data_IF_438079642058
#
_entry.id   IF_438079642058
#
_cell.length_a   1.000
_cell.length_b   1.000
_cell.length_c   1.000
_cell.angle_alpha   90.00
_cell.angle_beta   90.00
_cell.angle_gamma   90.00
#
_symmetry.space_group_name_H-M   'P 1'
#
loop_
_entity.id
_entity.type
_entity.pdbx_description
1 polymer ?
#
# COMPACT_ATOMS: atom_id res chain seq x y z
N UNK A 1 52.72 11.82 -8.05
CA UNK A 1 51.92 12.69 -8.79
C UNK A 1 50.31 11.62 -8.33
N UNK A 2 49.11 13.08 -7.86
CA UNK A 2 47.71 12.93 -7.29
C UNK A 2 47.07 13.14 -8.32
N UNK A 3 46.36 11.94 -8.38
CA UNK A 3 44.99 12.40 -9.66
C UNK A 3 44.13 12.45 -8.87
N UNK A 4 43.49 13.83 -9.03
CA UNK A 4 42.50 14.30 -8.33
C UNK A 4 41.10 13.65 -9.20
N UNK A 5 40.60 12.84 -9.09
CA UNK A 5 39.34 12.33 -9.57
C UNK A 5 38.01 13.07 -9.41
N UNK A 6 37.66 13.80 -9.95
CA UNK A 6 36.34 14.57 -9.63
C UNK A 6 35.05 13.75 -10.19
N UNK A 7 34.80 12.94 -9.82
CA UNK A 7 33.08 12.33 -9.90
C UNK A 7 32.07 13.36 -9.41
N UNK A 8 31.66 13.41 -10.84
CA UNK A 8 30.27 14.55 -11.12
C UNK A 8 29.21 13.70 -11.23
N UNK A 9 28.11 13.94 -10.43
CA UNK A 9 27.26 13.40 -9.93
C UNK A 9 25.54 14.13 -10.40
N UNK A 10 25.11 13.56 -11.72
CA UNK A 10 23.89 14.44 -12.43
C UNK A 10 22.84 13.74 -11.80
N UNK A 11 21.85 14.69 -11.36
CA UNK A 11 20.43 13.89 -11.20
C UNK A 11 20.02 13.78 -12.21
N UNK A 12 18.93 11.98 -12.03
CA UNK A 12 18.48 12.23 -13.13
C UNK A 12 17.29 11.77 -13.16
N UNK A 13 16.10 11.92 -11.18
CA UNK A 13 14.92 11.52 -11.46
C UNK A 13 14.96 11.96 -10.09
N UNK A 14 14.10 12.63 -9.73
CA UNK A 14 13.35 12.79 -8.22
C UNK A 14 12.38 12.53 -7.90
N UNK A 15 12.16 11.41 -6.74
CA UNK A 15 10.78 10.28 -6.91
C UNK A 15 10.13 10.89 -5.62
N UNK A 16 9.13 11.17 -5.59
CA UNK A 16 8.36 11.32 -3.91
C UNK A 16 7.26 10.62 -3.89
N UNK A 17 7.26 9.82 -3.04
CA UNK A 17 6.34 8.64 -2.69
C UNK A 17 5.11 9.08 -1.83
N UNK A 18 4.04 8.99 -2.21
CA UNK A 18 2.29 9.48 -1.41
C UNK A 18 2.06 8.79 -0.73
N UNK A 19 1.64 8.81 0.57
CA UNK A 19 0.25 8.29 1.10
C UNK A 19 -1.61 8.00 0.37
N UNK A 20 -2.06 7.42 -0.45
CA UNK A 20 -3.27 7.49 -1.32
C UNK A 20 -4.49 7.54 -0.35
N UNK A 21 -4.44 6.93 1.04
CA UNK A 21 -4.93 7.03 2.04
C UNK A 21 -5.22 8.60 3.04
N UNK A 22 -4.27 9.07 3.41
CA UNK A 22 -4.23 10.55 4.07
C UNK A 22 -4.63 11.56 3.21
N UNK A 23 -5.11 12.67 3.61
CA UNK A 23 -5.24 13.88 3.35
C UNK A 23 -4.17 14.84 2.93
N UNK A 24 -3.24 14.65 3.65
CA UNK A 24 -1.89 15.38 3.90
C UNK A 24 -1.14 14.80 2.54
N UNK A 25 -0.74 13.14 1.93
CA UNK A 25 -0.36 12.30 1.37
C UNK A 25 0.61 12.01 1.80
N UNK A 26 1.07 12.43 3.34
CA UNK A 26 2.25 11.84 3.72
C UNK A 26 2.26 10.58 4.39
N UNK A 27 3.60 9.58 3.92
CA UNK A 27 3.85 8.10 3.80
C UNK A 27 4.38 8.06 5.48
N UNK A 28 3.50 7.14 6.11
CA UNK A 28 3.69 6.43 7.62
C UNK A 28 4.97 5.47 8.04
N UNK A 29 6.10 5.83 8.44
CA UNK A 29 7.24 4.51 8.68
C UNK A 29 8.18 4.75 7.57
N UNK A 30 8.80 3.76 7.51
CA UNK A 30 9.90 3.57 6.31
C UNK A 30 9.64 3.18 5.44
N UNK A 31 9.88 3.88 4.60
CA UNK A 31 9.21 3.61 2.70
C UNK A 31 10.46 3.63 1.63
N UNK A 32 10.72 2.80 1.03
CA UNK A 32 11.85 2.14 0.31
C UNK A 32 11.60 2.37 -1.34
N UNK A 33 12.26 3.20 -1.68
CA UNK A 33 12.52 2.80 -3.44
C UNK A 33 13.34 2.24 -3.73
N UNK A 34 12.85 0.77 -5.27
CA UNK A 34 14.32 0.67 -5.68
C UNK A 34 13.74 0.61 -7.25
N UNK A 35 15.46 0.58 -8.04
CA UNK A 35 15.43 0.58 -9.59
C UNK A 35 15.57 -0.84 -9.72
N UNK A 36 14.52 -1.76 -10.60
CA UNK A 36 15.36 -2.85 -11.18
C UNK A 36 16.56 -2.86 -11.96
N UNK A 37 17.39 -3.76 -11.94
CA UNK A 37 18.55 -3.56 -13.06
C UNK A 37 19.85 -2.66 -12.29
N UNK A 38 19.28 -2.11 -11.51
CA UNK A 38 20.41 -0.87 -11.19
C UNK A 38 21.09 -1.33 -9.82
N UNK A 39 21.88 -1.59 -9.67
CA UNK A 39 22.80 -1.39 -8.51
C UNK A 39 23.51 0.15 -7.97
N UNK A 40 23.23 0.92 -8.36
CA UNK A 40 23.36 2.39 -7.56
C UNK A 40 22.44 3.30 -6.18
N UNK A 41 23.45 3.76 -5.49
CA UNK A 41 22.49 4.26 -4.30
C UNK A 41 21.36 5.34 -4.97
N UNK A 42 20.39 5.09 -4.49
CA UNK A 42 18.97 5.94 -4.12
C UNK A 42 19.34 6.57 -3.03
N UNK A 43 19.41 8.13 -3.10
CA UNK A 43 19.86 9.09 -1.68
C UNK A 43 18.37 9.75 -1.60
N UNK A 44 18.02 8.89 -0.40
CA UNK A 44 16.89 9.75 0.37
C UNK A 44 17.52 10.83 0.95
N UNK A 45 16.35 12.13 0.39
CA UNK A 45 16.82 13.49 0.73
C UNK A 45 15.87 14.05 1.68
N UNK A 46 16.20 15.11 2.50
CA UNK A 46 15.48 15.23 3.85
C UNK A 46 14.00 15.99 3.46
N UNK A 47 13.77 16.72 2.27
CA UNK A 47 12.71 17.05 1.99
C UNK A 47 11.48 15.86 1.11
N UNK A 48 11.80 14.52 1.72
CA UNK A 48 11.29 13.35 1.04
C UNK A 48 11.49 12.30 -0.08
N UNK A 49 12.09 13.38 -1.18
CA UNK A 49 12.26 12.74 -2.18
C UNK A 49 13.37 11.62 -2.19
N UNK A 50 13.40 10.81 -3.45
CA UNK A 50 14.30 9.46 -3.01
C UNK A 50 14.67 10.63 -4.87
N UNK A 51 16.21 10.76 -4.83
CA UNK A 51 17.25 11.21 -5.62
C UNK A 51 17.85 10.03 -6.41
N UNK A 52 17.45 9.68 -7.68
CA UNK A 52 18.26 8.94 -8.73
C UNK A 52 18.99 9.54 -8.87
N UNK A 53 20.06 9.80 -9.05
CA UNK A 53 21.30 9.64 -9.38
C UNK A 53 22.02 8.97 -10.69
N UNK A 54 22.29 10.04 -12.02
CA UNK A 54 23.32 9.18 -12.83
C UNK A 54 22.67 7.68 -13.58
N UNK A 55 21.33 7.99 -14.07
CA UNK A 55 20.69 6.60 -13.80
C UNK A 55 21.09 6.34 -15.54
N UNK A 56 21.27 5.40 -15.81
CA UNK A 56 21.85 4.85 -17.87
C UNK A 56 20.21 4.92 -18.20
N UNK A 57 20.77 5.61 -19.60
CA UNK A 57 19.72 5.98 -20.14
C UNK A 57 18.79 4.93 -20.81
N UNK A 58 17.87 4.56 -21.12
CA UNK A 58 16.44 3.89 -21.46
C UNK A 58 15.44 3.25 -20.79
N UNK A 59 14.75 2.10 -20.73
CA UNK A 59 13.44 2.23 -19.30
C UNK A 59 14.13 1.62 -18.09
N UNK A 60 13.39 2.21 -17.22
CA UNK A 60 13.43 1.72 -16.06
C UNK A 60 11.86 1.59 -14.71
N UNK A 61 12.42 -0.04 -14.36
CA UNK A 61 11.19 0.02 -13.67
C UNK A 61 11.44 0.37 -12.22
N UNK A 62 10.74 1.46 -11.62
CA UNK A 62 10.78 2.00 -10.37
C UNK A 62 9.55 0.96 -9.54
N UNK A 63 10.42 0.53 -8.46
CA UNK A 63 9.42 -0.47 -7.08
C UNK A 63 9.47 0.86 -5.92
N UNK A 64 7.93 1.60 -5.74
CA UNK A 64 7.90 1.84 -3.93
C UNK A 64 7.15 0.97 -3.36
N UNK A 65 7.72 0.95 -1.85
CA UNK A 65 7.31 -0.58 -1.34
C UNK A 65 7.37 0.32 -0.02
N UNK A 66 6.85 -0.25 1.82
CA UNK A 66 6.93 -0.03 2.77
C UNK A 66 6.08 -1.25 3.42
N UNK A 67 6.59 -0.77 4.81
CA UNK A 67 5.84 -2.15 5.73
C UNK A 67 4.59 -2.21 5.81
N UNK A 68 3.69 -0.69 5.76
CA UNK A 68 2.70 -0.47 5.67
C UNK A 68 2.12 -0.56 4.37
N UNK A 69 2.85 -0.70 3.24
CA UNK A 69 2.29 -0.20 1.98
C UNK A 69 2.59 -1.12 1.09
N UNK A 70 1.55 -1.73 -0.20
CA UNK A 70 1.24 -2.56 -1.33
C UNK A 70 2.71 -2.08 -1.94
N UNK A 71 3.56 -2.56 -2.49
CA UNK A 71 4.22 -2.63 -3.79
C UNK A 71 3.80 -2.20 -4.61
N UNK A 72 4.09 -0.98 -5.17
CA UNK A 72 3.49 -0.43 -6.61
C UNK A 72 5.01 0.24 -7.78
N UNK A 73 4.69 0.19 -8.92
CA UNK A 73 5.64 -0.02 -9.89
C UNK A 73 5.42 1.34 -10.76
N UNK A 74 6.47 1.72 -10.93
CA UNK A 74 6.27 3.19 -12.04
C UNK A 74 7.90 2.93 -12.84
N UNK A 75 7.02 2.70 -14.63
CA UNK A 75 8.03 2.94 -15.70
C UNK A 75 8.28 4.16 -15.80
N UNK A 76 9.79 4.20 -15.82
CA UNK A 76 9.93 5.53 -16.98
C UNK A 76 10.92 5.69 -17.74
N UNK A 77 11.23 6.17 -18.87
CA UNK A 77 12.06 6.52 -19.79
C UNK A 77 13.10 7.62 -19.33
N UNK A 78 14.02 7.72 -19.32
CA UNK A 78 15.05 8.30 -18.88
C UNK A 78 15.44 9.84 -20.12
N UNK A 79 15.22 9.04 -21.07
CA UNK A 79 15.19 10.39 -22.76
C UNK A 79 14.32 11.07 -22.52
N UNK A 80 12.62 10.52 -21.72
CA UNK A 80 11.41 11.22 -21.78
C UNK A 80 11.64 11.91 -20.63
N UNK A 81 12.39 12.29 -19.77
CA UNK A 81 12.30 13.03 -18.95
C UNK A 81 12.99 14.75 -18.76
N UNK A 82 11.85 15.49 -18.68
CA UNK A 82 12.37 17.06 -18.97
C UNK A 82 13.52 17.63 -17.96
N UNK A 83 14.90 17.58 -18.36
CA UNK A 83 16.03 17.83 -17.49
C UNK A 83 15.79 18.94 -16.09
N UNK A 84 14.78 19.80 -16.48
CA UNK A 84 14.22 21.22 -15.96
C UNK A 84 13.16 20.54 -14.90
N UNK A 85 12.31 19.67 -14.85
CA UNK A 85 11.63 18.88 -14.20
C UNK A 85 11.80 17.49 -14.04
N UNK A 86 12.24 16.93 -13.51
CA UNK A 86 13.21 16.00 -13.55
C UNK A 86 12.56 14.86 -12.13
N UNK A 87 10.89 15.03 -11.70
CA UNK A 87 10.51 15.11 -10.79
C UNK A 87 9.16 14.06 -11.09
N UNK A 88 8.99 12.44 -10.30
CA UNK A 88 7.74 12.26 -10.35
C UNK A 88 7.31 11.64 -9.07
N UNK A 89 6.06 11.22 -8.83
CA UNK A 89 5.64 10.81 -8.18
C UNK A 89 4.77 9.41 -7.83
N UNK A 90 4.72 8.98 -7.14
CA UNK A 90 4.75 7.47 -7.19
C UNK A 90 3.73 7.25 -5.81
N UNK A 91 2.28 6.96 -6.01
CA UNK A 91 1.48 6.76 -4.63
C UNK A 91 0.95 5.35 -4.39
N UNK A 92 1.14 5.38 -2.96
CA UNK A 92 1.57 3.75 -2.26
C UNK A 92 -0.22 3.56 -1.60
N UNK A 93 -0.35 2.18 -2.36
CA UNK A 93 -1.79 2.29 -1.36
C UNK A 93 -1.62 1.17 0.23
N UNK A 94 -2.25 1.66 1.21
CA UNK A 94 -2.34 0.92 2.35
C UNK A 94 -2.41 -0.74 2.50
N UNK A 95 -1.59 -1.34 3.44
CA UNK A 95 -2.10 -2.48 3.55
C UNK A 95 -2.94 -2.73 5.14
N UNK A 96 -3.38 -4.09 4.88
CA UNK A 96 -4.34 -4.62 6.25
C UNK A 96 -3.29 -4.57 7.61
N UNK A 97 -2.25 -4.39 7.82
CA UNK A 97 -1.34 -3.69 8.71
C UNK A 97 -1.04 -2.29 8.79
N UNK A 98 -2.09 -1.32 8.32
CA UNK A 98 -1.60 0.11 8.18
C UNK A 98 -2.34 0.59 9.53
N UNK A 99 -1.56 1.64 10.14
CA UNK A 99 -1.73 2.15 11.70
C UNK A 99 -2.86 3.25 11.38
N UNK A 100 -3.87 3.23 10.33
CA UNK A 100 -4.99 4.14 10.53
C UNK A 100 -5.07 4.91 11.60
N UNK A 101 -5.33 6.24 11.31
CA UNK A 101 -5.61 7.39 12.96
C UNK A 101 -6.83 7.63 13.31
N UNK A 102 -7.28 8.14 13.64
CA UNK A 102 -8.84 8.24 14.84
C UNK A 102 -9.19 9.68 13.74
N UNK A 103 -10.74 9.69 13.52
CA UNK A 103 -11.73 10.22 12.71
C UNK A 103 -11.45 9.59 11.24
N UNK A 104 -11.09 7.90 11.33
CA UNK A 104 -11.14 7.35 9.77
C UNK A 104 -12.53 6.46 10.10
N UNK A 105 -13.19 5.82 9.50
CA UNK A 105 -14.03 4.90 9.99
C UNK A 105 -13.66 3.68 9.05
N UNK A 106 -12.96 2.48 9.88
CA UNK A 106 -12.13 1.91 9.58
C UNK A 106 -12.80 0.41 10.01
N UNK A 107 -12.90 -0.74 8.68
CA UNK A 107 -13.33 -1.82 9.69
C UNK A 107 -11.98 -2.99 9.48
N UNK A 108 -11.49 -3.64 10.05
CA UNK A 108 -9.95 -4.52 9.81
C UNK A 108 -10.86 -6.16 10.29
N UNK A 109 -9.98 -7.19 9.73
CA UNK A 109 -10.18 -8.21 10.11
C UNK A 109 -8.70 -9.42 9.57
N UNK A 110 -9.34 -10.20 10.19
CA UNK A 110 -7.95 -11.43 9.62
C UNK A 110 -8.88 -12.56 9.06
N UNK A 111 -8.21 -13.43 8.02
CA UNK A 111 -8.96 -14.79 7.59
C UNK A 111 -8.41 -15.71 7.60
N UNK A 112 -8.72 -17.09 8.08
CA UNK A 112 -8.36 -17.77 8.07
C UNK A 112 -8.47 -19.41 8.03
N UNK A 113 -8.11 -20.03 7.66
CA UNK A 113 -8.27 -21.67 7.62
C UNK A 113 -8.64 -22.15 9.39
N UNK A 114 -9.47 -23.48 9.06
CA UNK A 114 -9.38 -24.69 10.49
C UNK A 114 -8.28 -24.83 11.20
N UNK A 115 -7.26 -25.01 10.23
CA UNK A 115 -5.42 -24.90 10.48
C UNK A 115 -4.82 -23.81 10.92
N UNK A 116 -5.81 -22.28 11.49
CA UNK A 116 -5.32 -21.60 11.61
C UNK A 116 -4.31 -20.84 10.53
N UNK A 117 -4.51 -21.28 9.01
CA UNK A 117 -3.46 -20.42 8.03
C UNK A 117 -4.12 -19.23 7.49
N UNK A 118 -3.23 -18.12 7.24
CA UNK A 118 -3.59 -17.51 6.72
C UNK A 118 -4.53 -17.85 4.99
N UNK A 119 -5.84 -16.83 5.01
CA UNK A 119 -6.37 -17.15 3.89
C UNK A 119 -5.98 -16.04 3.02
N UNK A 120 -5.34 -15.89 1.60
CA UNK A 120 -5.47 -14.91 0.46
C UNK A 120 -6.70 -14.67 0.19
N UNK A 121 -6.72 -13.79 -1.34
CA UNK A 121 -7.63 -13.93 -2.34
C UNK A 121 -9.39 -14.21 -1.65
N UNK A 122 -9.44 -14.12 -0.33
CA UNK A 122 -10.91 -14.26 0.27
C UNK A 122 -11.47 -12.79 -0.52
N UNK A 123 -12.52 -13.09 -0.83
CA UNK A 123 -13.59 -12.03 -1.35
C UNK A 123 -14.31 -11.28 -0.16
N UNK A 124 -14.52 -10.14 0.32
CA UNK A 124 -15.21 -9.48 1.60
C UNK A 124 -15.99 -8.63 0.93
N UNK A 125 -17.48 -8.84 0.51
CA UNK A 125 -17.98 -7.73 0.41
C UNK A 125 -19.52 -7.72 1.66
N UNK A 126 -19.59 -6.33 1.37
CA UNK A 126 -20.69 -5.92 2.51
C UNK A 126 -22.72 -5.68 2.15
N UNK A 127 -23.10 -5.87 2.70
CA UNK A 127 -24.89 -6.81 2.43
C UNK A 127 -25.07 -4.91 2.30
N UNK A 128 -25.99 -5.16 1.60
CA UNK A 128 -26.59 -3.66 1.10
C UNK A 128 -25.57 -2.56 0.95
N UNK A 129 -23.97 -2.53 0.00
CA UNK A 129 -23.28 -1.77 0.64
C UNK A 129 -22.14 -1.73 -0.75
N UNK A 130 -21.81 -0.83 -1.47
CA UNK A 130 -21.28 -1.06 -2.47
C UNK A 130 -19.64 -1.57 -2.21
N UNK A 131 -19.17 -1.21 -1.06
CA UNK A 131 -18.08 -1.02 -0.26
C UNK A 131 -17.60 -3.27 -0.29
N UNK A 132 -16.68 -3.73 -0.93
CA UNK A 132 -16.00 -4.84 -1.25
C UNK A 132 -14.32 -4.38 -1.03
N UNK A 133 -13.86 -5.87 -0.44
CA UNK A 133 -12.38 -5.60 -0.67
C UNK A 133 -11.95 -7.34 -0.92
N UNK A 134 -10.39 -7.44 -0.63
CA UNK A 134 -10.03 -9.00 -0.75
C UNK A 134 -8.84 -8.87 0.18
N UNK A 135 -8.74 -10.09 1.05
CA UNK A 135 -7.65 -10.57 2.11
C UNK A 135 -6.63 -10.52 1.23
N UNK A 136 -5.43 -10.36 1.49
CA UNK A 136 -4.15 -9.80 1.86
C UNK A 136 -3.67 -11.49 1.65
N UNK A 137 -2.03 -11.44 1.87
CA UNK A 137 -1.37 -12.60 1.83
C UNK A 137 -1.43 -13.60 3.29
N UNK A 138 -1.44 -12.26 4.25
CA UNK A 138 -1.09 -12.21 5.76
C UNK A 138 -2.95 -12.71 6.15
N UNK A 139 -3.95 -12.73 5.16
CA UNK A 139 -5.48 -13.39 5.66
C UNK A 139 -5.98 -11.69 5.39
N UNK A 140 -4.95 -11.09 6.52
CA UNK A 140 -5.74 -9.66 6.93
C UNK A 140 -6.00 -8.34 5.37
N UNK A 141 -7.53 -7.72 5.93
CA UNK A 141 -8.10 -7.14 5.34
C UNK A 141 -8.93 -6.11 5.87
N UNK A 142 -8.87 -4.92 5.28
CA UNK A 142 -9.54 -3.64 5.97
C UNK A 142 -10.79 -3.22 4.69
N UNK A 143 -11.28 -2.22 5.20
CA UNK A 143 -12.32 -1.68 4.45
C UNK A 143 -12.39 -0.08 4.97
N UNK A 144 -12.46 1.02 4.26
CA UNK A 144 -13.01 2.21 5.05
C UNK A 144 -14.21 2.74 4.51
N UNK A 145 -14.54 3.37 5.02
CA UNK A 145 -16.31 3.72 4.48
C UNK A 145 -16.02 5.38 4.82
N UNK A 146 -15.89 6.20 3.92
CA UNK A 146 -16.44 7.39 3.36
C UNK A 146 -17.69 7.95 4.30
N UNK A 147 -17.34 9.07 5.42
CA UNK A 147 -18.32 9.70 6.09
C UNK A 147 -19.36 9.23 6.63
N UNK A 148 -19.71 8.31 8.18
CA UNK A 148 -20.85 7.72 8.25
C UNK A 148 -21.65 8.95 9.33
N UNK A 149 -23.34 8.79 9.81
CA UNK A 149 -23.65 9.78 10.51
C UNK A 149 -23.64 8.85 11.88
N UNK A 150 -23.75 7.98 11.95
CA UNK A 150 -23.68 6.98 13.27
C UNK A 150 -23.05 5.87 12.84
N UNK A 151 -23.23 4.77 14.32
CA UNK A 151 -22.66 3.78 14.78
C UNK A 151 -23.50 2.85 13.90
N UNK A 152 -23.21 1.61 12.84
CA UNK A 152 -24.12 0.87 12.15
C UNK A 152 -23.93 -0.80 11.95
N UNK A 153 -24.63 -1.41 11.82
CA UNK A 153 -24.96 -3.03 12.02
C UNK A 153 -24.68 -3.46 10.97
N UNK A 154 -23.49 -3.89 10.34
CA UNK A 154 -22.98 -4.33 8.87
C UNK A 154 -23.20 -6.14 8.82
N UNK A 155 -23.39 -6.66 7.54
CA UNK A 155 -23.15 -7.67 7.65
C UNK A 155 -22.01 -8.16 6.44
N UNK A 156 -21.09 -8.57 6.17
CA UNK A 156 -19.85 -9.25 5.70
C UNK A 156 -20.25 -10.24 5.32
N UNK A 157 -20.38 -10.24 3.83
CA UNK A 157 -20.06 -12.29 3.24
C UNK A 157 -19.58 -12.54 2.49
N UNK A 158 -18.61 -13.28 2.73
CA UNK A 158 -17.03 -13.71 2.99
C UNK A 158 -17.53 -15.00 1.74
N UNK A 159 -16.67 -15.25 0.54
CA UNK A 159 -16.57 -16.12 -0.15
C UNK A 159 -14.98 -16.62 -0.79
N UNK A 160 -14.70 -17.58 -0.83
CA UNK A 160 -13.26 -18.28 -1.35
C UNK A 160 -13.63 -19.28 -2.03
N UNK A 161 -13.15 -19.63 -3.18
CA UNK A 161 -13.17 -20.87 -3.83
C UNK A 161 -12.44 -22.30 -3.08
N UNK A 162 -13.21 -23.10 -3.15
CA UNK A 162 -13.08 -24.30 -2.02
C UNK A 162 -13.27 -24.32 -0.95
N UNK A 163 -14.16 -23.14 -0.24
CA UNK A 163 -14.48 -23.20 1.27
C UNK A 163 -15.70 -22.31 1.57
N UNK A 164 -16.40 -23.23 2.48
CA UNK A 164 -18.01 -22.94 3.03
C UNK A 164 -17.93 -20.91 2.91
N UNK A 165 -18.74 -20.84 2.24
CA UNK A 165 -19.19 -19.24 2.58
C UNK A 165 -19.61 -18.64 3.69
N UNK A 166 -19.36 -17.59 3.94
CA UNK A 166 -20.10 -17.19 5.72
C UNK A 166 -20.43 -15.75 6.07
N UNK A 167 -21.74 -15.90 6.53
CA UNK A 167 -22.08 -14.18 7.18
C UNK A 167 -21.86 -13.86 7.89
N UNK A 168 -20.95 -13.04 8.19
CA UNK A 168 -20.33 -12.79 9.85
C UNK A 168 -21.19 -11.10 9.75
N UNK A 169 -21.65 -10.99 11.32
CA UNK A 169 -22.66 -9.38 11.88
C UNK A 169 -20.87 -8.81 12.14
N UNK A 170 -21.16 -7.35 11.99
CA UNK A 170 -19.97 -6.68 12.59
C UNK A 170 -20.75 -5.14 12.99
N UNK A 171 -20.35 -4.66 14.47
CA UNK A 171 -20.71 -3.33 14.55
C UNK A 171 -20.13 -2.45 13.87
N UNK A 172 -19.53 -1.92 12.75
CA UNK A 172 -18.92 -0.64 12.22
C UNK A 172 -19.30 0.87 12.98
N UNK A 173 -17.97 1.32 14.11
CA UNK A 173 -18.00 2.14 14.95
C UNK A 173 -17.54 3.34 13.88
N UNK A 174 -18.06 4.72 14.32
CA UNK A 174 -18.09 5.86 13.45
C UNK A 174 -16.45 6.56 13.82
N UNK A 175 -15.83 6.94 13.27
CA UNK A 175 -14.59 7.31 12.68
C UNK A 175 -13.28 6.99 13.95
N UNK A 176 -13.73 5.74 13.97
CA UNK A 176 -12.60 4.72 14.48
C UNK A 176 -12.32 3.73 13.87
N UNK A 177 -11.66 2.62 13.89
CA UNK A 177 -11.04 1.43 13.29
C UNK A 177 -11.29 0.78 13.96
N UNK A 178 -12.12 -0.30 13.55
CA UNK A 178 -12.83 -1.04 14.05
C UNK A 178 -12.71 -2.70 14.01
N UNK A 179 -11.93 -3.73 14.96
CA UNK A 179 -11.22 -4.93 14.64
C UNK A 179 -12.39 -5.49 15.11
N UNK A 180 -12.23 -6.81 14.28
CA UNK A 180 -13.48 -7.85 14.48
C UNK A 180 -12.28 -9.27 14.92
N UNK A 181 -13.04 -10.06 15.07
CA UNK A 181 -12.06 -11.46 15.64
C UNK A 181 -11.42 -12.01 14.52
N UNK A 182 -10.79 -12.82 14.67
CA UNK A 182 -10.25 -13.97 12.80
C UNK A 182 -11.65 -14.40 12.68
N UNK A 183 -11.90 -14.30 11.46
CA UNK A 183 -12.79 -15.18 10.67
C UNK A 183 -12.48 -16.55 10.16
N UNK A 184 -12.88 -17.44 10.60
CA UNK A 184 -12.60 -18.93 10.33
C UNK A 184 -13.36 -19.49 9.38
N UNK A 185 -12.63 -19.58 8.43
CA UNK A 185 -13.48 -20.37 7.16
C UNK A 185 -13.03 -21.64 7.00
N UNK A 186 -14.29 -22.84 6.77
CA UNK A 186 -14.29 -23.99 6.80
C UNK A 186 -13.90 -24.46 5.10
N UNK A 187 -13.17 -25.34 5.02
CA UNK A 187 -12.74 -25.96 3.86
C UNK A 187 -13.99 -27.10 3.08
N UNK A 188 -14.08 -26.96 2.26
CA UNK A 188 -15.29 -28.11 1.16
C UNK A 188 -15.16 -29.27 1.24
#
# INVERSE_FOLDING_TARGET
>A
MIFLERKRTVLTLAVMLKDDFLPDKKTIGDVFLKATGVRREIIKHSTGYFLLVNLPDGEHVLTGSGRYYKPVNLTIDTKSIDPKQPFAELTLTPKSNYPFPDGFTVLKGKIIDMDYRPLSDVSINIKLMPQSTTSEEDGGFFIHFTSRDDDENITLTINKNGYISRDVPALLKKDITTRIEPIILAKL
#
